data_IF_719853572271
#
_entry.id   IF_719853572271
#
_cell.length_a   1.000
_cell.length_b   1.000
_cell.length_c   1.000
_cell.angle_alpha   90.00
_cell.angle_beta   90.00
_cell.angle_gamma   90.00
#
_symmetry.space_group_name_H-M   'P 1'
#
loop_
_entity.id
_entity.type
_entity.pdbx_description
1 polymer ?
#
# COMPACT_ATOMS: atom_id res chain seq x y z
N UNK A 1 37.25 -6.68 -31.61
CA UNK A 1 36.48 -7.62 -31.81
C UNK A 1 35.45 -7.82 -30.13
N UNK A 2 36.52 -8.47 -29.13
CA UNK A 2 36.26 -8.35 -27.46
C UNK A 2 35.09 -7.08 -27.38
N UNK A 3 35.36 -5.81 -27.77
CA UNK A 3 34.64 -4.86 -27.30
C UNK A 3 33.45 -5.04 -27.32
N UNK A 4 33.21 -5.17 -28.91
CA UNK A 4 32.16 -5.17 -29.78
C UNK A 4 31.46 -6.32 -29.00
N UNK A 5 31.92 -7.20 -28.58
CA UNK A 5 30.77 -8.09 -28.12
C UNK A 5 30.29 -7.64 -26.26
N UNK A 6 31.14 -6.98 -25.80
CA UNK A 6 30.99 -6.60 -24.34
C UNK A 6 29.59 -5.47 -24.82
N UNK A 7 30.31 -4.71 -25.78
CA UNK A 7 28.82 -3.60 -25.52
C UNK A 7 27.66 -4.24 -26.47
N UNK A 8 27.63 -4.98 -27.38
CA UNK A 8 26.46 -6.15 -27.70
C UNK A 8 25.98 -6.78 -26.50
N UNK A 9 26.31 -7.29 -25.72
CA UNK A 9 25.73 -7.97 -24.17
C UNK A 9 25.47 -6.91 -23.18
N UNK A 10 26.32 -6.18 -22.96
CA UNK A 10 25.43 -4.73 -22.42
C UNK A 10 24.09 -3.86 -22.55
N UNK A 11 23.91 -3.61 -23.85
CA UNK A 11 22.94 -3.27 -24.38
C UNK A 11 21.64 -4.51 -24.21
N UNK A 12 21.92 -5.75 -24.61
CA UNK A 12 20.69 -6.40 -24.35
C UNK A 12 20.57 -6.97 -22.95
N UNK A 13 21.53 -6.95 -22.22
CA UNK A 13 21.11 -6.70 -20.39
C UNK A 13 20.20 -5.47 -20.20
N UNK A 14 20.70 -4.33 -20.89
CA UNK A 14 19.87 -3.18 -20.60
C UNK A 14 18.27 -3.15 -21.19
N UNK A 15 17.97 -3.68 -21.97
CA UNK A 15 17.31 -3.61 -23.05
C UNK A 15 16.33 -5.03 -21.94
N UNK A 16 16.89 -5.77 -21.52
CA UNK A 16 15.68 -6.37 -20.86
C UNK A 16 15.60 -6.12 -19.44
N UNK A 17 16.38 -5.21 -18.94
CA UNK A 17 16.01 -4.86 -17.59
C UNK A 17 15.05 -3.41 -17.53
N UNK A 18 15.15 -2.70 -18.57
CA UNK A 18 14.18 -1.54 -18.94
C UNK A 18 12.80 -2.44 -19.48
N UNK A 19 12.58 -3.45 -20.09
CA UNK A 19 11.79 -4.10 -20.54
C UNK A 19 10.97 -4.61 -19.05
N UNK A 20 11.35 -5.09 -18.13
CA UNK A 20 11.22 -5.97 -16.91
C UNK A 20 10.66 -4.78 -16.19
N UNK A 21 11.11 -3.92 -15.87
CA UNK A 21 11.25 -2.87 -14.95
C UNK A 21 9.49 -1.92 -15.78
N UNK A 22 9.16 -1.41 -16.81
CA UNK A 22 8.16 -1.04 -17.30
C UNK A 22 6.74 -2.05 -17.08
N UNK A 23 7.27 -3.53 -17.69
CA UNK A 23 6.34 -4.35 -17.26
C UNK A 23 5.95 -4.09 -15.59
N UNK A 24 7.18 -4.03 -14.72
CA UNK A 24 6.56 -3.91 -13.26
C UNK A 24 6.06 -3.03 -12.70
N UNK A 25 6.26 -1.88 -13.35
CA UNK A 25 5.45 -0.54 -12.92
C UNK A 25 4.56 -0.79 -13.47
N UNK A 26 4.04 -1.32 -15.10
CA UNK A 26 2.57 -1.21 -15.05
C UNK A 26 1.61 -2.71 -14.43
N UNK A 27 1.85 -3.30 -13.99
CA UNK A 27 1.55 -4.41 -12.90
C UNK A 27 0.87 -3.59 -11.86
N UNK A 28 1.87 -2.57 -11.01
CA UNK A 28 2.09 -2.39 -10.09
C UNK A 28 0.65 -0.73 -10.14
N UNK A 29 0.08 -0.40 -11.43
CA UNK A 29 -0.01 1.13 -11.57
C UNK A 29 -1.58 0.70 -11.95
N UNK A 30 -1.96 -0.48 -12.55
CA UNK A 30 -3.14 -0.76 -13.31
C UNK A 30 -4.14 -0.93 -11.95
N UNK A 31 -3.98 -1.81 -11.45
CA UNK A 31 -4.96 -2.03 -10.41
C UNK A 31 -5.05 -0.73 -9.68
N UNK A 32 -4.80 0.36 -9.38
CA UNK A 32 -4.52 1.81 -9.20
C UNK A 32 -5.71 2.63 -9.56
N UNK A 33 -5.32 2.77 -11.22
CA UNK A 33 -6.22 2.94 -11.86
C UNK A 33 -7.71 2.90 -12.20
N UNK A 34 -7.79 0.88 -12.21
CA UNK A 34 -9.04 0.42 -11.86
C UNK A 34 -9.69 0.49 -10.80
N UNK A 35 -9.06 0.95 -9.49
CA UNK A 35 -9.54 1.10 -8.07
C UNK A 35 -10.10 2.47 -8.48
N UNK A 36 -9.17 3.62 -8.67
CA UNK A 36 -9.76 5.07 -9.45
C UNK A 36 -10.98 5.24 -10.07
N UNK A 37 -11.36 4.72 -11.24
CA UNK A 37 -11.88 4.43 -12.11
C UNK A 37 -13.46 4.14 -11.47
N UNK A 38 -13.46 3.29 -10.84
CA UNK A 38 -14.75 2.24 -9.94
C UNK A 38 -14.91 3.22 -9.31
N UNK A 39 -14.45 4.19 -8.56
CA UNK A 39 -14.81 5.08 -7.47
C UNK A 39 -15.24 6.57 -8.31
N UNK A 40 -14.55 6.71 -9.67
CA UNK A 40 -15.00 8.02 -10.01
C UNK A 40 -16.63 7.50 -10.52
N UNK A 41 -16.68 6.81 -11.01
CA UNK A 41 -18.04 6.08 -11.83
C UNK A 41 -19.06 5.74 -10.98
N UNK A 42 -18.68 5.34 -9.44
CA UNK A 42 -19.54 5.04 -8.77
C UNK A 42 -20.39 6.54 -8.26
N UNK A 43 -19.40 7.21 -7.95
CA UNK A 43 -20.00 9.03 -7.74
C UNK A 43 -20.59 9.78 -8.87
N UNK A 44 -20.50 9.34 -9.87
CA UNK A 44 -20.79 10.10 -11.23
C UNK A 44 -21.93 9.63 -11.39
N UNK A 45 -22.65 7.89 -11.02
CA UNK A 45 -23.79 7.51 -11.47
C UNK A 45 -24.58 7.83 -10.07
N UNK A 46 -24.07 8.02 -9.28
CA UNK A 46 -24.41 8.87 -7.58
C UNK A 46 -25.52 10.26 -7.88
N UNK A 47 -24.45 10.61 -8.62
CA UNK A 47 -24.76 12.30 -9.37
C UNK A 47 -25.95 12.49 -9.83
N UNK A 48 -26.12 11.71 -10.91
CA UNK A 48 -27.13 11.51 -11.81
C UNK A 48 -28.65 11.38 -11.65
N UNK A 49 -28.59 10.41 -10.67
CA UNK A 49 -29.80 10.23 -9.72
C UNK A 49 -30.54 9.18 -10.99
N UNK A 50 -30.08 9.06 -11.43
CA UNK A 50 -30.53 7.45 -12.48
C UNK A 50 -31.26 6.85 -11.78
N UNK A 51 -30.98 5.88 -11.09
CA UNK A 51 -31.08 4.99 -10.35
C UNK A 51 -32.43 4.77 -9.22
N UNK A 52 -32.32 6.55 -9.02
CA UNK A 52 -33.28 7.37 -7.66
C UNK A 52 -32.90 6.73 -6.23
N UNK A 53 -31.50 5.98 -6.27
CA UNK A 53 -31.26 5.20 -4.80
C UNK A 53 -30.25 6.17 -4.10
N UNK A 54 -30.49 6.52 -2.60
CA UNK A 54 -28.85 6.86 -1.86
C UNK A 54 -28.17 5.81 -2.18
N UNK A 55 -26.82 5.69 -2.72
CA UNK A 55 -25.77 5.28 -2.65
C UNK A 55 -25.06 4.90 -1.32
N UNK A 56 -25.47 6.47 -0.18
CA UNK A 56 -24.77 6.31 1.00
C UNK A 56 -25.53 5.13 2.22
N UNK A 57 -26.39 4.84 1.59
CA UNK A 57 -27.19 3.81 2.02
C UNK A 57 -26.22 2.37 2.21
N UNK A 58 -25.51 1.82 1.14
CA UNK A 58 -24.75 0.97 0.95
C UNK A 58 -23.31 1.23 1.52
N UNK A 59 -23.52 2.34 2.44
CA UNK A 59 -21.95 2.64 3.49
C UNK A 59 -21.87 1.67 4.78
N UNK A 60 -20.98 1.88 5.32
CA UNK A 60 -21.33 1.15 6.80
C UNK A 60 -21.84 1.31 7.58
N UNK A 61 -22.74 0.83 8.20
CA UNK A 61 -23.64 0.98 9.03
C UNK A 61 -23.33 0.08 10.54
N UNK A 62 -22.92 1.26 11.87
CA UNK A 62 -21.95 -0.09 12.85
C UNK A 62 -23.48 -1.00 13.67
N UNK A 63 -22.92 -1.98 13.78
CA UNK A 63 -23.84 -3.16 14.55
C UNK A 63 -24.87 -3.19 14.14
N UNK A 64 -25.14 -3.32 13.07
CA UNK A 64 -26.55 -4.06 12.21
C UNK A 64 -25.84 -4.13 11.18
N UNK A 65 -27.14 -5.56 10.78
CA UNK A 65 -26.68 -6.35 10.08
C UNK A 65 -26.70 -5.99 8.69
N UNK A 66 -27.55 -5.06 7.89
CA UNK A 66 -27.32 -4.38 6.83
C UNK A 66 -26.28 -3.64 6.61
N UNK A 67 -25.97 -2.94 7.55
CA UNK A 67 -24.39 -2.07 7.53
C UNK A 67 -23.39 -2.78 7.15
N UNK A 68 -23.26 -4.26 7.47
CA UNK A 68 -22.27 -5.33 6.66
C UNK A 68 -21.83 -5.16 4.84
N UNK A 69 -22.85 -4.41 4.71
CA UNK A 69 -22.72 -4.62 2.69
C UNK A 69 -21.33 -3.63 2.39
N UNK A 70 -22.05 -2.64 3.74
CA UNK A 70 -21.14 -1.62 3.37
C UNK A 70 -19.19 -2.01 3.71
N UNK A 71 -18.67 -2.75 4.53
CA UNK A 71 -17.66 -3.56 4.66
C UNK A 71 -17.41 -3.53 2.90
N UNK A 72 -17.48 -3.95 2.06
CA UNK A 72 -17.58 -4.13 0.56
C UNK A 72 -17.87 -2.89 -0.21
N UNK A 73 -18.63 -1.80 0.13
CA UNK A 73 -19.22 -0.88 -1.00
C UNK A 73 -18.57 0.75 -0.21
N UNK A 74 -18.66 0.69 0.74
CA UNK A 74 -17.97 1.77 1.52
C UNK A 74 -16.78 2.63 1.05
N UNK A 75 -15.54 1.70 0.01
CA UNK A 75 -14.83 2.50 -0.91
C UNK A 75 -15.02 3.29 -1.62
N UNK A 76 -15.99 2.28 -2.46
CA UNK A 76 -16.59 3.39 -3.59
C UNK A 76 -17.40 4.70 -3.71
N UNK A 77 -17.85 4.69 -2.42
CA UNK A 77 -19.40 5.71 -2.23
C UNK A 77 -18.53 7.23 -1.62
N UNK A 78 -18.45 8.50 -2.05
CA UNK A 78 -17.92 9.38 -1.68
C UNK A 78 -19.36 10.47 -1.51
N UNK A 79 -19.45 10.98 -0.63
CA UNK A 79 -20.52 12.41 -0.15
C UNK A 79 -20.54 13.60 -1.37
N UNK A 80 -19.40 13.74 -1.37
CA UNK A 80 -18.90 15.23 -2.82
C UNK A 80 -17.37 14.93 -2.95
N UNK A 81 -18.07 15.90 -4.27
CA UNK A 81 -16.09 15.71 -5.14
C UNK A 81 -15.07 16.23 -4.25
N UNK A 82 -14.91 16.84 -3.74
CA UNK A 82 -14.30 17.30 -2.55
C UNK A 82 -13.41 15.61 -2.16
N UNK A 83 -14.56 15.18 -1.22
CA UNK A 83 -13.90 13.99 -0.70
C UNK A 83 -13.61 12.94 -2.09
N UNK A 84 -14.17 12.91 -2.97
CA UNK A 84 -13.73 11.91 -3.73
C UNK A 84 -11.89 12.67 -4.39
N UNK A 85 -12.06 13.74 -4.69
CA UNK A 85 -10.41 14.52 -4.67
C UNK A 85 -9.78 13.90 -4.31
N UNK A 86 -9.65 13.89 -2.75
CA UNK A 86 -8.73 14.07 -1.67
C UNK A 86 -8.39 12.74 -0.94
N UNK A 87 -9.37 11.71 -2.00
CA UNK A 87 -9.06 10.19 -2.02
C UNK A 87 -8.31 10.14 -2.87
N UNK A 88 -8.15 10.49 -4.09
CA UNK A 88 -7.87 9.64 -5.53
C UNK A 88 -6.54 9.66 -6.05
N UNK A 89 -5.77 10.39 -5.37
CA UNK A 89 -4.28 10.64 -5.10
C UNK A 89 -4.05 9.56 -4.12
N UNK A 90 -4.13 9.86 -2.74
CA UNK A 90 -3.63 8.93 -2.12
C UNK A 90 -4.04 7.33 -2.45
N UNK A 91 -5.11 7.03 -2.98
CA UNK A 91 -5.52 5.87 -3.73
C UNK A 91 -4.58 4.89 -4.77
N UNK A 92 -4.30 6.01 -5.48
CA UNK A 92 -3.54 5.56 -7.07
C UNK A 92 -1.69 5.65 -6.27
N UNK A 93 -1.20 6.28 -5.38
CA UNK A 93 -0.11 6.11 -5.05
C UNK A 93 0.07 5.22 -4.10
N UNK A 94 -0.55 4.99 -3.11
CA UNK A 94 -0.62 3.85 -2.28
C UNK A 94 -0.77 2.72 -2.33
N UNK A 95 -1.51 2.13 -3.57
CA UNK A 95 -2.04 0.97 -4.54
C UNK A 95 -0.91 0.49 -5.30
N UNK A 96 -0.16 1.77 -5.84
CA UNK A 96 0.98 1.61 -6.51
C UNK A 96 2.17 0.98 -5.65
N UNK A 97 2.13 1.28 -4.86
CA UNK A 97 3.39 1.51 -3.85
C UNK A 97 2.92 -0.09 -2.90
N UNK A 98 1.91 -0.54 -2.73
CA UNK A 98 1.40 -2.20 -2.65
C UNK A 98 2.08 -3.25 -3.33
N UNK A 99 1.30 -2.81 -4.92
CA UNK A 99 1.42 -3.19 -6.05
C UNK A 99 3.03 -3.63 -6.66
N UNK A 100 3.80 -2.36 -6.66
CA UNK A 100 5.01 -2.51 -6.68
C UNK A 100 6.29 -3.18 -6.12
N UNK A 101 6.06 -2.97 -4.49
CA UNK A 101 6.56 -3.24 -3.73
C UNK A 101 6.67 -4.67 -3.01
N UNK A 102 5.17 -5.01 -3.00
CA UNK A 102 4.67 -5.91 -2.29
C UNK A 102 4.04 -6.93 -2.98
N UNK A 103 4.29 -7.13 -4.19
CA UNK A 103 3.59 -7.72 -5.05
C UNK A 103 3.26 -9.21 -4.85
N UNK A 104 4.37 -9.92 -4.14
CA UNK A 104 3.74 -11.36 -3.93
C UNK A 104 2.62 -11.55 -3.49
N UNK A 105 2.32 -10.81 -2.25
CA UNK A 105 1.35 -10.06 -1.15
C UNK A 105 0.44 -9.42 -1.08
N UNK A 106 0.25 -8.24 -2.24
CA UNK A 106 -0.40 -7.39 -2.71
C UNK A 106 -2.21 -7.97 -2.11
N UNK A 107 -2.15 -8.36 -3.54
CA UNK A 107 -3.43 -8.72 -3.35
C UNK A 107 -4.23 -9.43 -2.26
N UNK A 108 -3.62 -10.57 -1.57
CA UNK A 108 -3.93 -10.78 -0.23
C UNK A 108 -3.90 -9.86 0.72
N UNK A 109 -3.00 -8.78 0.76
CA UNK A 109 -2.74 -8.04 1.76
C UNK A 109 -4.00 -6.73 1.95
N UNK A 110 -4.40 -6.38 0.32
CA UNK A 110 -5.29 -5.32 -0.25
C UNK A 110 -6.99 -6.14 0.72
N UNK A 111 -7.31 -7.25 0.02
CA UNK A 111 -8.41 -8.03 0.45
C UNK A 111 -8.49 -7.74 2.38
N UNK A 112 -7.16 -8.12 3.22
CA UNK A 112 -7.21 -8.07 4.58
C UNK A 112 -7.81 -6.67 4.71
N UNK A 113 -6.87 -6.22 4.07
CA UNK A 113 -7.14 -4.37 5.00
C UNK A 113 -8.35 -4.08 4.50
N UNK A 114 -8.96 -4.35 3.51
CA UNK A 114 -9.83 -3.83 3.06
C UNK A 114 -11.14 -4.74 4.38
N UNK A 115 -11.43 -5.49 4.44
CA UNK A 115 -12.16 -6.14 5.04
C UNK A 115 -12.47 -6.00 6.43
N UNK A 116 -10.94 -5.96 7.07
CA UNK A 116 -10.52 -5.78 8.25
C UNK A 116 -10.74 -4.10 8.69
N UNK A 117 -10.25 -3.32 8.17
CA UNK A 117 -10.85 -1.71 7.98
C UNK A 117 -12.02 -1.43 8.34
N UNK A 118 -12.91 -2.00 7.71
CA UNK A 118 -14.51 -2.22 7.22
C UNK A 118 -15.25 -2.43 8.39
N UNK A 119 -14.51 -4.51 8.88
CA UNK A 119 -15.06 -4.73 9.84
C UNK A 119 -14.74 -3.80 11.20
N UNK A 120 -13.90 -3.12 11.16
CA UNK A 120 -13.40 -2.90 12.83
C UNK A 120 -14.45 -1.65 12.78
N UNK A 121 -14.71 -0.36 11.38
CA UNK A 121 -15.77 0.54 11.16
C UNK A 121 -16.88 -0.04 11.79
N UNK A 122 -17.30 -1.37 11.24
CA UNK A 122 -18.55 -2.19 12.01
C UNK A 122 -18.89 -2.15 13.32
N UNK A 123 -17.76 -2.46 13.85
CA UNK A 123 -17.72 -2.57 15.30
C UNK A 123 -17.68 -2.03 16.01
N UNK A 124 -16.77 -0.59 15.80
CA UNK A 124 -16.34 0.51 16.35
C UNK A 124 -17.13 2.21 16.12
N UNK A 125 -17.64 2.04 14.73
CA UNK A 125 -17.92 2.78 14.17
C UNK A 125 -19.33 3.64 15.00
N UNK A 126 -19.52 5.00 15.48
CA UNK A 126 -20.66 5.99 15.40
C UNK A 126 -22.26 5.27 14.99
N UNK A 127 -23.23 5.57 15.43
CA UNK A 127 -24.54 5.41 14.80
C UNK A 127 -24.41 6.34 13.48
N UNK A 128 -24.20 6.12 12.37
CA UNK A 128 -24.20 6.94 11.11
C UNK A 128 -23.57 6.27 9.69
N UNK A 129 -24.14 6.41 8.64
CA UNK A 129 -23.49 5.82 7.53
C UNK A 129 -22.34 6.03 7.40
N UNK A 130 -20.87 5.31 7.33
CA UNK A 130 -19.66 5.78 7.19
C UNK A 130 -18.97 5.15 5.40
N UNK A 131 -18.98 6.04 4.64
CA UNK A 131 -18.38 6.29 3.36
C UNK A 131 -17.52 6.59 2.88
N UNK A 132 -16.57 6.16 2.00
CA UNK A 132 -15.39 6.66 1.42
C UNK A 132 -14.39 5.56 1.47
N UNK A 133 -13.28 6.05 0.85
CA UNK A 133 -12.16 4.63 0.59
C UNK A 133 -11.20 5.51 1.69
N UNK A 134 -11.09 6.16 2.53
CA UNK A 134 -10.16 6.92 3.82
C UNK A 134 -10.01 6.11 4.68
N UNK A 135 -11.13 4.89 5.07
CA UNK A 135 -11.00 3.79 6.02
C UNK A 135 -9.52 2.77 5.02
N UNK A 136 -9.16 2.44 4.03
CA UNK A 136 -8.80 1.76 3.02
C UNK A 136 -7.35 2.31 2.89
N UNK A 137 -7.33 3.66 2.69
CA UNK A 137 -5.95 4.05 2.36
C UNK A 137 -5.29 4.48 4.07
N UNK A 138 -6.00 4.57 5.16
CA UNK A 138 -5.35 4.16 5.92
C UNK A 138 -4.56 3.29 6.70
N UNK A 139 -5.44 1.99 5.99
CA UNK A 139 -5.06 0.54 6.48
C UNK A 139 -4.16 0.62 5.50
N UNK A 140 -3.85 1.23 4.25
CA UNK A 140 -2.44 1.25 3.06
C UNK A 140 -1.25 1.95 4.22
N UNK A 141 -2.13 3.12 4.20
CA UNK A 141 -0.46 3.80 5.05
C UNK A 141 0.13 3.54 6.05
N UNK A 142 -0.23 2.86 7.25
CA UNK A 142 -0.26 1.75 8.55
C UNK A 142 0.41 0.80 8.14
N UNK A 143 0.23 -0.42 6.80
CA UNK A 143 0.92 -1.28 6.39
C UNK A 143 1.82 -1.17 5.51
N UNK A 144 2.14 -0.10 5.15
CA UNK A 144 3.26 -0.05 4.55
C UNK A 144 4.19 0.72 4.99
N UNK A 145 4.22 1.40 6.33
CA UNK A 145 4.66 2.05 7.20
C UNK A 145 5.57 0.92 8.12
N UNK A 146 4.77 0.27 9.03
CA UNK A 146 4.75 -0.29 9.68
C UNK A 146 5.54 -1.98 8.87
N UNK A 147 5.24 -2.29 8.09
CA UNK A 147 5.68 -3.43 6.88
C UNK A 147 7.02 -2.99 6.58
N UNK A 148 7.37 -1.92 6.49
CA UNK A 148 9.40 -1.34 5.79
C UNK A 148 9.67 -1.53 7.03
N UNK A 149 9.26 -1.23 8.52
CA UNK A 149 10.12 -1.21 9.63
C UNK A 149 9.88 -2.80 10.03
N UNK A 150 9.13 -3.49 10.29
CA UNK A 150 9.12 -4.88 10.77
C UNK A 150 10.16 -5.86 10.04
N UNK A 151 10.47 -5.34 8.21
CA UNK A 151 11.04 -6.25 7.67
C UNK A 151 12.98 -5.90 7.93
N UNK A 152 12.92 -4.43 8.18
CA UNK A 152 14.62 -4.12 8.30
C UNK A 152 14.83 -3.96 7.05
N UNK A 153 14.26 -4.49 5.90
CA UNK A 153 15.07 -4.16 4.34
C UNK A 153 14.97 -3.02 3.52
N UNK A 154 16.17 -2.19 3.99
CA UNK A 154 16.54 -0.59 3.01
C UNK A 154 15.66 -0.33 2.34
N UNK A 155 14.69 -0.88 1.03
CA UNK A 155 13.98 -0.56 -0.29
C UNK A 155 12.45 -0.34 0.65
N UNK A 156 12.34 -0.77 1.54
CA UNK A 156 11.08 -0.99 2.61
C UNK A 156 10.70 0.04 3.64
N UNK A 157 11.91 0.30 3.95
CA UNK A 157 12.27 1.35 4.94
C UNK A 157 12.30 2.96 4.05
N UNK A 158 13.09 2.74 3.21
CA UNK A 158 12.73 4.07 2.39
C UNK A 158 11.11 4.40 1.90
N UNK A 159 10.14 3.51 1.61
CA UNK A 159 9.11 3.60 1.23
C UNK A 159 7.89 4.20 2.53
N UNK A 160 8.18 3.12 3.64
CA UNK A 160 8.26 3.73 5.00
C UNK A 160 8.30 5.27 5.81
N UNK A 161 9.52 5.57 5.08
CA UNK A 161 9.69 7.14 5.53
C UNK A 161 8.98 8.10 4.27
N UNK A 162 9.33 7.46 2.77
CA UNK A 162 8.07 8.53 2.06
C UNK A 162 6.86 8.48 2.65
N UNK A 163 5.94 7.27 2.88
CA UNK A 163 4.77 7.60 3.31
C UNK A 163 4.63 8.07 4.31
N UNK A 164 5.59 8.49 5.59
CA UNK A 164 5.35 9.04 6.65
C UNK A 164 5.28 10.27 6.37
N UNK A 165 6.28 10.95 5.80
CA UNK A 165 6.83 12.28 5.22
C UNK A 165 5.27 12.70 4.85
N UNK A 166 4.62 11.76 3.86
CA UNK A 166 3.69 12.38 2.74
C UNK A 166 2.68 12.59 3.60
N UNK A 167 2.34 11.53 4.27
CA UNK A 167 0.83 11.41 4.81
C UNK A 167 0.88 11.10 6.11
N UNK A 168 1.78 11.83 6.97
CA UNK A 168 2.15 11.94 8.62
C UNK A 168 1.31 12.68 8.97
N UNK A 169 1.09 13.76 8.30
CA UNK A 169 -0.25 14.99 9.08
C UNK A 169 -1.50 14.46 9.20
N UNK A 170 -1.65 13.40 8.36
CA UNK A 170 -2.86 12.86 8.24
C UNK A 170 -3.23 11.86 9.84
N UNK A 171 -2.55 11.66 10.43
CA UNK A 171 -2.24 11.02 11.29
C UNK A 171 -3.68 11.63 12.50
N UNK A 172 -3.26 12.28 12.43
CA UNK A 172 -4.07 13.70 13.42
C UNK A 172 -5.95 13.33 13.65
N UNK A 173 -6.25 12.96 12.06
CA UNK A 173 -7.69 12.81 11.54
C UNK A 173 -8.49 11.40 12.49
N UNK A 174 -7.03 10.38 12.75
CA UNK A 174 -7.81 9.45 13.45
C UNK A 174 -8.42 10.12 14.85
N UNK A 175 -8.08 11.01 15.50
CA UNK A 175 -8.57 11.50 16.43
C UNK A 175 -9.62 12.75 16.79
N UNK A 176 -10.62 12.02 17.39
CA UNK A 176 -11.59 13.18 17.88
C UNK A 176 -11.87 14.35 17.91
N UNK A 177 -10.43 15.07 17.66
CA UNK A 177 -9.83 16.56 17.92
C UNK A 177 -11.25 17.51 17.31
N UNK A 178 -11.91 17.95 17.52
CA UNK A 178 -13.13 18.72 17.25
C UNK A 178 -11.98 20.02 16.57
N UNK A 179 -10.98 20.27 17.10
CA UNK A 179 -10.51 21.59 16.65
C UNK A 179 -10.00 21.20 15.26
N UNK A 180 -9.46 19.76 14.92
CA UNK A 180 -8.41 19.57 14.04
C UNK A 180 -9.05 18.91 12.75
N UNK A 181 -10.16 18.65 13.23
CA UNK A 181 -10.98 17.44 12.75
C UNK A 181 -12.64 17.79 12.21
N UNK A 182 -12.86 18.01 10.78
CA UNK A 182 -14.11 18.15 10.33
C UNK A 182 -15.08 16.68 10.89
N UNK A 183 -16.27 17.43 11.22
CA UNK A 183 -17.06 16.51 12.37
C UNK A 183 -17.88 15.51 11.25
N UNK A 184 -17.76 16.14 10.13
CA UNK A 184 -18.24 15.29 9.02
C UNK A 184 -17.45 13.99 8.77
N UNK A 185 -16.12 14.08 8.75
CA UNK A 185 -15.31 13.00 8.37
C UNK A 185 -15.19 11.71 9.33
N UNK A 186 -15.25 10.48 9.52
CA UNK A 186 -15.03 9.42 9.61
C UNK A 186 -13.99 8.83 10.45
N UNK A 187 -13.64 9.75 11.77
CA UNK A 187 -12.08 9.40 12.49
C UNK A 187 -12.00 8.01 12.66
N UNK A 188 -13.60 7.31 13.33
CA UNK A 188 -13.39 6.04 13.22
C UNK A 188 -13.24 5.25 12.21
N UNK A 189 -13.55 5.57 11.26
CA UNK A 189 -13.18 4.58 9.92
C UNK A 189 -11.22 4.92 9.77
N UNK A 190 -11.04 5.70 9.96
CA UNK A 190 -9.73 6.38 10.17
C UNK A 190 -8.75 5.31 11.31
N UNK A 191 -9.21 5.21 11.66
CA UNK A 191 -8.52 4.33 13.07
C UNK A 191 -8.85 3.25 13.14
N UNK A 192 -9.66 2.40 12.53
CA UNK A 192 -10.28 1.11 12.06
C UNK A 192 -9.25 0.56 11.34
N UNK A 193 -8.83 1.38 10.80
CA UNK A 193 -7.97 1.66 8.99
C UNK A 193 -6.97 1.86 9.67
N UNK A 194 -5.92 2.41 10.36
CA UNK A 194 -4.79 1.86 11.29
C UNK A 194 -4.87 1.04 12.04
N UNK A 195 -5.36 0.38 12.31
CA UNK A 195 -5.20 -0.74 13.61
C UNK A 195 -5.20 -1.92 12.28
N UNK A 196 -5.81 -2.13 11.32
CA UNK A 196 -5.92 -2.97 10.22
C UNK A 196 -4.47 -3.14 9.67
N UNK A 197 -4.30 -1.64 9.08
CA UNK A 197 -2.52 -1.46 8.30
C UNK A 197 -1.50 -2.56 9.23
N UNK A 198 -1.76 -1.74 10.64
CA UNK A 198 -0.72 -2.51 11.42
C UNK A 198 -0.86 -4.11 11.95
N UNK A 199 -2.00 -4.55 11.85
CA UNK A 199 -2.50 -6.07 12.17
C UNK A 199 -1.42 -6.72 11.09
N UNK A 200 -2.39 -6.25 9.71
CA UNK A 200 -1.63 -7.47 8.45
C UNK A 200 -0.36 -7.29 8.30
N UNK A 201 0.33 -5.85 8.68
CA UNK A 201 1.95 -5.48 8.23
C UNK A 201 2.78 -6.18 9.33
N UNK A 202 1.86 -6.89 10.86
CA UNK A 202 2.69 -7.70 11.95
C UNK A 202 2.25 -9.47 11.12
N UNK A 203 1.36 -9.45 10.66
CA UNK A 203 0.54 -11.03 10.36
C UNK A 203 1.83 -11.34 9.41
N UNK A 204 2.00 -10.15 8.45
CA UNK A 204 2.99 -10.33 7.12
C UNK A 204 4.11 -10.27 6.42
N UNK A 205 4.65 -9.77 8.40
CA UNK A 205 6.11 -9.24 8.12
C UNK A 205 7.53 -10.21 8.03
N UNK A 206 6.68 -11.76 7.74
CA UNK A 206 7.60 -12.98 7.54
C UNK A 206 7.25 -13.36 5.83
N UNK A 207 6.46 -12.49 5.48
CA UNK A 207 5.98 -13.35 3.91
C UNK A 207 6.27 -11.93 3.21
N UNK A 208 6.41 -12.38 1.64
CA UNK A 208 6.89 -11.51 0.71
C UNK A 208 7.91 -11.25 0.65
N UNK A 209 8.81 -9.30 0.10
CA UNK A 209 10.01 -8.85 0.05
C UNK A 209 10.67 -9.26 1.76
N UNK A 210 11.74 -9.98 1.67
CA UNK A 210 12.17 -10.23 3.17
C UNK A 210 13.83 -9.39 2.66
N UNK A 211 14.35 -8.45 3.77
CA UNK A 211 15.71 -8.69 3.34
C UNK A 211 16.73 -9.99 3.18
N UNK A 212 17.78 -9.64 2.13
CA UNK A 212 18.44 -10.63 1.68
C UNK A 212 19.22 -11.34 2.62
N UNK A 213 19.33 -12.60 3.19
CA UNK A 213 20.34 -13.31 3.82
C UNK A 213 21.86 -12.74 3.47
N UNK A 214 22.40 -12.20 4.90
CA UNK A 214 23.58 -11.96 4.26
C UNK A 214 24.52 -13.52 4.05
N UNK A 215 24.69 -13.22 2.53
CA UNK A 215 25.74 -14.22 2.53
C UNK A 215 26.66 -14.66 3.79
N UNK A 216 27.23 -16.01 4.02
CA UNK A 216 28.60 -16.09 5.06
C UNK A 216 30.09 -15.51 4.63
N UNK A 217 30.25 -14.59 5.03
CA UNK A 217 31.74 -14.01 4.78
C UNK A 217 32.64 -15.03 4.59
N UNK A 218 32.59 -15.51 3.12
CA UNK A 218 33.51 -16.62 3.23
C UNK A 218 34.63 -16.14 3.49
N UNK A 219 35.48 -17.06 4.79
CA UNK A 219 37.18 -17.06 5.26
C UNK A 219 37.59 -17.25 3.72
N UNK A 220 37.62 -15.53 3.63
CA UNK A 220 38.85 -15.60 2.34
C UNK A 220 40.03 -15.70 3.28
N UNK A 221 40.60 -16.87 3.61
CA UNK A 221 41.93 -17.02 3.74
C UNK A 221 42.74 -16.71 3.10
N UNK A 222 43.04 -15.38 3.15
CA UNK A 222 44.12 -14.54 2.52
C UNK A 222 45.56 -14.96 3.62
N UNK A 223 45.94 -16.43 2.95
CA UNK A 223 47.07 -17.30 3.55
C UNK A 223 47.94 -18.23 2.80
N UNK A 224 48.03 -17.70 1.27
CA UNK A 224 49.32 -18.22 0.92
C UNK A 224 50.00 -17.53 0.88
N UNK A 225 50.98 -16.73 1.80
CA UNK A 225 52.58 -16.64 1.81
C UNK A 225 53.08 -17.16 0.53
N UNK A 226 53.22 -16.98 -0.48
CA UNK A 226 54.06 -17.88 -1.09
C UNK A 226 55.59 -17.78 -0.67
N UNK A 227 55.73 -19.04 0.07
CA UNK A 227 57.45 -19.51 0.38
C UNK A 227 58.00 -19.04 -1.40
N UNK A 228 59.02 -18.17 -1.38
CA UNK A 228 59.57 -18.40 -2.72
C UNK A 228 61.01 -19.07 -1.51
N UNK A 229 61.49 -20.07 -2.12
CA UNK A 229 62.27 -20.96 -1.97
C UNK A 229 63.72 -20.06 -2.82
N UNK A 230 64.75 -19.75 -2.04
CA UNK A 230 65.48 -19.37 -2.07
C UNK A 230 66.65 -20.66 -2.80
N UNK A 231 66.79 -20.58 -3.85
CA UNK A 231 67.58 -21.58 -4.89
C UNK A 231 69.06 -20.76 -5.33
N UNK A 232 69.79 -21.13 -3.66
CA UNK A 232 70.96 -20.54 -4.29
C UNK A 232 71.97 -21.65 -4.09
N UNK A 233 72.82 -21.39 -5.84
CA UNK A 233 73.46 -21.84 -6.32
C UNK A 233 73.78 -22.29 -7.59
#
# INVERSE_FOLDING_TARGET
>A
QLSVFIDASMDDASIKTESWLKKRIRLAVIPALIMCVLVWLTFLIDETRIFRFNFSLLGIYPRQLNGLVGIVFSPFIHGSLSHLVSNTFPLLVLFSLLFYFYNQIAFKSLVLLWLLSGFFTWLMGRDSYHIGASGLIFALVFFLFFSGLFRKHIPLVAVSMVVAFVYGSTVWSIFPITEYVDVTLSWEAHLSGAAAGLLVAFVFRSKGPQKPEDLPEDEEGWGHEAEYEDAGD
#
